data_IF_400808024098
#
_entry.id   IF_400808024098
#
_cell.length_a   1.000
_cell.length_b   1.000
_cell.length_c   1.000
_cell.angle_alpha   90.00
_cell.angle_beta   90.00
_cell.angle_gamma   90.00
#
_symmetry.space_group_name_H-M   'P 1'
#
loop_
_entity.id
_entity.type
_entity.pdbx_description
1 polymer ?
#
# COMPACT_ATOMS: atom_id res chain seq x y z
N UNK A 1 19.65 -1.27 14.93
CA UNK A 1 18.35 0.06 14.14
C UNK A 1 18.84 0.14 13.15
N UNK A 2 18.13 -0.36 11.84
CA UNK A 2 18.89 0.25 10.51
C UNK A 2 18.17 1.53 10.02
N UNK A 3 18.71 2.14 9.43
CA UNK A 3 17.73 3.49 8.57
C UNK A 3 16.72 2.88 7.65
N UNK A 4 15.26 2.88 7.76
CA UNK A 4 14.71 2.51 6.72
C UNK A 4 14.41 3.51 5.88
N UNK A 5 15.43 4.08 5.20
CA UNK A 5 15.06 5.07 3.89
C UNK A 5 13.97 4.20 3.25
N UNK A 6 13.94 5.27 2.06
CA UNK A 6 12.74 5.09 1.29
C UNK A 6 12.69 3.82 0.24
N UNK A 7 13.35 3.33 0.27
CA UNK A 7 14.02 2.45 -0.77
C UNK A 7 12.87 1.07 -0.04
N UNK A 8 12.31 1.06 0.83
CA UNK A 8 11.56 -0.08 1.57
C UNK A 8 9.78 0.02 1.63
N UNK A 9 9.74 0.97 0.75
CA UNK A 9 8.31 1.22 0.60
C UNK A 9 7.29 -0.19 0.39
N UNK A 10 8.14 -1.16 -0.83
CA UNK A 10 7.35 -2.26 -1.61
C UNK A 10 7.08 -3.37 -0.97
N UNK A 11 8.05 -3.30 0.46
CA UNK A 11 8.11 -4.23 1.26
C UNK A 11 6.78 -3.96 3.01
N UNK A 12 7.48 -2.68 2.51
CA UNK A 12 6.18 -2.35 4.07
C UNK A 12 4.77 -2.37 3.62
N UNK A 13 4.66 -2.26 2.28
CA UNK A 13 3.37 -2.66 1.57
C UNK A 13 2.65 -4.23 1.65
N UNK A 14 3.78 -4.70 1.37
CA UNK A 14 3.94 -6.36 1.29
C UNK A 14 3.36 -6.66 2.76
N UNK A 15 3.84 -6.05 3.75
CA UNK A 15 3.91 -6.48 4.90
C UNK A 15 1.86 -5.95 5.92
N UNK A 16 2.02 -4.88 5.48
CA UNK A 16 0.27 -4.19 5.65
C UNK A 16 -0.72 -5.19 4.70
N UNK A 17 -0.35 -5.50 3.37
CA UNK A 17 -1.66 -6.66 2.65
C UNK A 17 -1.62 -7.83 3.31
N UNK A 18 -0.28 -8.76 4.06
CA UNK A 18 -0.17 -9.75 4.41
C UNK A 18 -1.00 -9.21 6.12
N UNK A 19 -1.16 -8.67 6.57
CA UNK A 19 -1.78 -8.14 7.87
C UNK A 19 -2.99 -7.97 7.48
N UNK A 20 -3.90 -7.40 6.31
CA UNK A 20 -5.09 -6.84 5.70
C UNK A 20 -5.93 -8.64 5.59
N UNK A 21 -4.95 -9.12 5.08
CA UNK A 21 -5.17 -10.73 4.97
C UNK A 21 -5.34 -12.24 5.52
N UNK A 22 -4.62 -11.51 6.81
CA UNK A 22 -4.56 -12.13 8.06
C UNK A 22 -3.89 -13.18 7.56
N UNK A 23 -2.58 -12.77 6.63
CA UNK A 23 -1.59 -13.86 6.55
C UNK A 23 -0.18 -13.19 6.76
N UNK A 24 0.67 -14.19 5.88
CA UNK A 24 2.28 -13.51 5.81
C UNK A 24 2.42 -12.49 5.18
N UNK A 25 3.78 -11.68 4.64
CA UNK A 25 3.92 -10.60 3.75
C UNK A 25 3.51 -11.12 2.40
N UNK A 26 3.20 -10.69 1.90
CA UNK A 26 2.88 -11.17 -0.03
C UNK A 26 4.46 -10.76 -0.38
N UNK A 27 4.52 -11.70 -1.33
CA UNK A 27 5.77 -11.44 -2.63
C UNK A 27 5.79 -10.06 -3.07
N UNK A 28 6.76 -9.26 -3.39
CA UNK A 28 6.45 -7.51 -4.31
C UNK A 28 5.60 -8.00 -5.55
N UNK A 29 5.77 -9.01 -6.13
CA UNK A 29 4.99 -8.83 -7.36
C UNK A 29 3.40 -10.02 -7.08
N UNK A 30 3.20 -10.25 -6.01
CA UNK A 30 2.18 -11.21 -5.42
C UNK A 30 0.71 -9.86 -5.84
N UNK A 31 -0.47 -10.24 -6.56
CA UNK A 31 -1.21 -9.26 -7.15
C UNK A 31 -2.09 -9.68 -5.43
N UNK A 32 -2.51 -8.68 -4.72
CA UNK A 32 -3.57 -8.17 -3.67
C UNK A 32 -5.13 -9.55 -3.54
N UNK A 33 -5.35 -8.88 -4.94
CA UNK A 33 -6.72 -9.58 -4.92
C UNK A 33 -6.80 -11.39 -5.81
N UNK A 34 -5.54 -11.58 -6.15
CA UNK A 34 -5.04 -12.85 -6.14
C UNK A 34 -4.39 -13.68 -5.10
N UNK A 35 -4.22 -12.67 -4.28
CA UNK A 35 -4.01 -13.91 -2.84
C UNK A 35 -5.03 -13.71 -1.94
N UNK A 36 -6.02 -13.41 -2.62
CA UNK A 36 -7.47 -13.21 -1.40
C UNK A 36 -8.15 -12.05 -1.26
N UNK A 37 -7.75 -11.17 -1.26
CA UNK A 37 -8.07 -10.02 -1.49
C UNK A 37 -9.39 -9.37 -1.86
N UNK A 38 -10.48 -8.73 -1.50
CA UNK A 38 -12.03 -8.08 -1.32
C UNK A 38 -11.69 -6.55 -2.11
N UNK A 39 -12.69 -5.80 -1.81
CA UNK A 39 -12.76 -4.32 -1.92
C UNK A 39 -13.31 -3.94 -0.50
N UNK A 40 -13.23 -4.59 0.26
CA UNK A 40 -13.32 -3.97 1.36
C UNK A 40 -12.21 -3.96 2.11
N UNK A 41 -11.50 -5.11 1.93
CA UNK A 41 -10.13 -5.32 2.36
C UNK A 41 -9.13 -3.99 1.70
N UNK A 42 -9.30 -3.94 0.27
CA UNK A 42 -8.58 -3.11 -0.32
C UNK A 42 -8.79 -1.81 0.13
N UNK A 43 -9.62 -1.21 0.55
CA UNK A 43 -10.27 -0.04 0.92
C UNK A 43 -9.48 0.26 2.59
N UNK A 44 -9.49 -1.00 3.23
CA UNK A 44 -8.83 -0.41 4.36
C UNK A 44 -7.12 -0.81 4.35
N UNK A 45 -7.01 -1.30 3.24
CA UNK A 45 -5.25 -1.35 3.03
C UNK A 45 -4.99 0.49 2.87
N UNK A 46 -5.86 0.56 1.78
CA UNK A 46 -5.61 2.00 1.23
C UNK A 46 -5.61 3.16 2.46
N UNK A 47 -6.78 3.10 3.32
CA UNK A 47 -6.19 3.89 4.60
C UNK A 47 -5.26 3.67 5.47
N UNK A 48 -4.49 3.15 5.56
CA UNK A 48 -3.68 2.10 6.38
C UNK A 48 -2.37 3.13 5.82
N UNK A 49 -2.22 2.42 4.37
CA UNK A 49 -1.16 3.13 3.14
C UNK A 49 -1.29 4.70 3.07
N UNK A 50 -2.47 5.41 3.32
CA UNK A 50 -2.36 6.59 3.20
C UNK A 50 -2.10 7.29 4.74
N UNK A 51 -2.15 6.89 6.15
CA UNK A 51 -2.09 7.14 7.16
C UNK A 51 -0.64 7.32 7.17
N UNK A 52 -0.19 6.17 6.47
CA UNK A 52 1.42 5.52 7.07
C UNK A 52 2.30 6.45 6.45
N UNK A 53 2.32 6.90 4.98
CA UNK A 53 3.24 7.45 3.85
C UNK A 53 2.68 9.05 3.91
N UNK A 54 1.70 9.64 4.63
CA UNK A 54 1.43 10.62 4.18
C UNK A 54 2.38 12.00 5.20
N UNK A 55 2.43 12.86 5.00
CA UNK A 55 3.45 13.81 5.80
C UNK A 55 2.28 13.96 7.34
N UNK A 56 1.20 13.42 7.78
CA UNK A 56 0.47 13.63 8.76
C UNK A 56 -0.66 14.63 8.38
N UNK A 57 -0.55 15.20 7.62
CA UNK A 57 -1.71 16.17 6.99
C UNK A 57 -3.15 15.46 6.38
N UNK A 58 -4.26 15.50 6.92
CA UNK A 58 -5.44 14.59 6.08
C UNK A 58 -5.55 15.17 4.81
N UNK A 59 -5.15 16.14 4.47
CA UNK A 59 -5.16 16.61 2.32
C UNK A 59 -4.32 15.86 1.88
N UNK A 60 -2.99 15.44 2.22
CA UNK A 60 -2.00 14.26 1.85
C UNK A 60 -2.33 12.94 2.12
N UNK A 61 -3.22 12.52 2.90
CA UNK A 61 -4.01 11.49 3.29
C UNK A 61 -4.50 11.22 2.26
N UNK A 62 -5.56 12.41 1.92
CA UNK A 62 -6.82 11.94 1.57
C UNK A 62 -6.64 11.79 -0.23
N UNK A 63 -5.32 12.56 -0.45
CA UNK A 63 -4.58 12.58 -1.76
C UNK A 63 -4.33 10.93 -2.44
N UNK A 64 -3.34 10.80 -1.29
CA UNK A 64 -2.34 9.53 -1.87
C UNK A 64 -3.16 8.18 -1.51
N UNK A 65 -4.54 8.47 -1.08
CA UNK A 65 -6.01 7.27 -0.63
C UNK A 65 -6.80 7.35 -2.19
N UNK A 66 -6.73 8.87 -2.91
CA UNK A 66 -7.51 8.56 -3.84
C UNK A 66 -6.45 8.46 -5.21
N UNK A 67 -4.77 8.07 -5.16
CA UNK A 67 -4.51 7.89 -5.88
C UNK A 67 -4.12 6.49 -6.31
N UNK A 68 -4.28 5.63 -4.44
CA UNK A 68 -3.79 4.52 -4.34
C UNK A 68 -5.21 3.64 -4.97
N UNK A 69 -6.62 4.45 -4.79
CA UNK A 69 -7.63 3.75 -5.19
C UNK A 69 -7.35 3.41 -6.78
N UNK A 70 -7.31 4.84 -7.41
CA UNK A 70 -7.02 4.23 -8.91
C UNK A 70 -6.19 2.94 -8.90
N UNK A 71 -4.85 2.99 -8.84
CA UNK A 71 -3.82 1.83 -8.91
C UNK A 71 -4.06 0.74 -8.47
N UNK A 72 -4.49 0.69 -7.57
CA UNK A 72 -5.07 -0.78 -6.67
C UNK A 72 -5.99 -1.85 -7.77
N UNK A 73 -7.09 -1.14 -8.47
CA UNK A 73 -7.52 -2.02 -9.65
C UNK A 73 -6.80 -1.82 -11.18
N UNK A 74 -5.92 -1.31 -11.05
CA UNK A 74 -4.97 -1.43 -12.34
C UNK A 74 -4.13 -2.12 -12.20
N UNK A 75 -3.22 -2.43 -11.34
CA UNK A 75 -2.05 -3.64 -10.49
C UNK A 75 -2.30 -3.54 -8.97
N UNK A 76 -2.73 -4.52 -8.56
CA UNK A 76 -2.12 -4.77 -7.28
C UNK A 76 -1.51 -5.36 -6.56
N UNK A 77 -0.43 -5.11 -6.81
CA UNK A 77 1.27 -5.68 -6.49
C UNK A 77 1.29 -4.49 -4.97
N UNK A 78 2.47 -5.20 -4.40
CA UNK A 78 3.20 -4.14 -3.61
C UNK A 78 4.26 -3.59 -4.31
N UNK A 79 4.68 -3.46 -5.44
CA UNK A 79 5.57 -2.74 -6.28
C UNK A 79 5.01 -1.74 -7.11
N UNK A 80 3.68 -2.14 -7.29
CA UNK A 80 3.05 -1.01 -8.39
C UNK A 80 2.86 0.26 -6.99
N UNK A 81 1.91 -0.51 -6.68
CA UNK A 81 1.66 0.66 -5.23
C UNK A 81 2.71 1.35 -4.68
N UNK A 82 3.92 0.92 -4.60
CA UNK A 82 4.99 1.81 -3.73
C UNK A 82 5.22 2.88 -4.92
N UNK A 83 5.18 2.60 -6.17
CA UNK A 83 5.62 3.60 -7.21
C UNK A 83 4.60 4.98 -6.88
N UNK A 84 3.39 4.71 -6.92
CA UNK A 84 2.39 5.67 -6.22
C UNK A 84 2.71 6.38 -5.12
N UNK A 85 2.66 5.54 -4.12
CA UNK A 85 3.35 5.94 -2.66
C UNK A 85 4.65 6.85 -2.77
N UNK A 86 5.64 6.71 -3.76
CA UNK A 86 6.82 7.32 -3.99
C UNK A 86 6.77 8.76 -4.81
N UNK A 87 5.96 8.76 -5.52
CA UNK A 87 5.64 10.21 -6.24
C UNK A 87 4.51 10.94 -5.47
N UNK A 88 4.57 10.55 -4.46
CA UNK A 88 3.47 11.21 -3.59
C UNK A 88 4.56 11.71 -1.72
N UNK A 89 5.48 10.85 -1.94
CA UNK A 89 6.80 11.41 -0.87
C UNK A 89 7.38 12.64 -0.77
#
# INVERSE_FOLDING_TARGET
MQPRTVDDVPTVIAQEMGRVLAGEPLDLHRDFFLAGGDSVRAVELITRLGERFSDGTEEASARLCSALLLAVFEDATPEALAAVVREHL
#
